data_IF_550762238950
#
_entry.id   IF_550762238950
#
_cell.length_a   1.000
_cell.length_b   1.000
_cell.length_c   1.000
_cell.angle_alpha   90.00
_cell.angle_beta   90.00
_cell.angle_gamma   90.00
#
_symmetry.space_group_name_H-M   'P 1'
#
loop_
_entity.id
_entity.type
_entity.pdbx_description
1 polymer ?
#
# COMPACT_ATOMS: atom_id res chain seq x y z
N UNK A 1 7.86 22.72 13.00
CA UNK A 1 9.22 22.81 11.89
C UNK A 1 8.86 21.06 12.05
N UNK A 2 9.04 20.21 13.07
CA UNK A 2 8.81 19.02 12.55
C UNK A 2 7.67 18.10 11.89
N UNK A 3 6.38 18.81 12.25
CA UNK A 3 5.18 18.61 11.31
C UNK A 3 5.20 18.64 10.02
N UNK A 4 5.21 19.99 9.49
CA UNK A 4 6.00 20.36 8.37
C UNK A 4 6.23 18.99 7.37
N UNK A 5 7.38 18.92 8.24
CA UNK A 5 8.57 17.92 7.67
C UNK A 5 7.85 16.93 7.14
N UNK A 6 7.11 16.13 8.04
CA UNK A 6 6.54 14.84 8.06
C UNK A 6 5.24 14.85 6.79
N UNK A 7 4.37 15.98 7.36
CA UNK A 7 3.47 16.26 5.91
C UNK A 7 4.06 16.35 4.81
N UNK A 8 4.99 17.55 4.86
CA UNK A 8 5.59 17.09 3.39
C UNK A 8 6.23 15.90 2.75
N UNK A 9 7.25 15.51 3.42
CA UNK A 9 7.36 14.03 3.28
C UNK A 9 6.01 13.00 2.70
N UNK A 10 5.16 13.21 3.32
CA UNK A 10 3.76 12.43 2.95
C UNK A 10 3.08 12.59 1.60
N UNK A 11 3.11 14.36 1.46
CA UNK A 11 2.73 14.35 0.23
C UNK A 11 3.25 14.10 -0.64
N UNK A 12 4.97 14.41 -0.55
CA UNK A 12 5.75 14.15 -1.78
C UNK A 12 5.64 12.19 -2.43
N UNK A 13 5.29 11.54 -1.12
CA UNK A 13 5.12 10.01 -0.83
C UNK A 13 3.63 9.53 -2.17
N UNK A 14 2.85 10.95 -1.51
CA UNK A 14 1.37 10.46 -2.42
C UNK A 14 1.70 10.98 -3.99
N UNK A 15 2.40 12.20 -3.57
CA UNK A 15 2.53 12.65 -5.04
C UNK A 15 3.06 11.49 -5.93
N UNK A 16 4.61 10.81 -5.78
CA UNK A 16 5.01 10.18 -6.55
C UNK A 16 4.28 8.64 -6.88
N UNK A 17 3.77 7.85 -5.76
CA UNK A 17 3.24 6.85 -5.84
C UNK A 17 1.77 6.76 -6.84
N UNK A 18 1.16 8.09 -6.69
CA UNK A 18 0.19 8.32 -7.79
C UNK A 18 0.60 7.88 -9.21
N UNK A 19 1.63 8.63 -9.99
CA UNK A 19 2.05 8.38 -11.03
C UNK A 19 2.73 6.89 -11.57
N UNK A 20 3.79 6.55 -10.84
CA UNK A 20 3.92 5.17 -10.58
C UNK A 20 2.82 3.94 -10.30
N UNK A 21 1.93 3.89 -9.48
CA UNK A 21 0.49 3.27 -9.71
C UNK A 21 -0.27 3.62 -11.21
N UNK A 22 -0.15 4.39 -11.80
CA UNK A 22 -0.80 4.56 -12.94
C UNK A 22 0.08 3.90 -14.31
N UNK A 23 1.67 3.53 -14.05
CA UNK A 23 2.57 3.02 -14.77
C UNK A 23 2.88 1.44 -14.72
N UNK A 24 2.51 1.01 -14.14
CA UNK A 24 2.03 -0.31 -13.26
C UNK A 24 1.13 -1.01 -13.82
N UNK A 25 -0.34 -0.25 -13.39
CA UNK A 25 -1.49 -0.45 -13.97
C UNK A 25 -1.68 -0.38 -15.68
N UNK A 26 -0.88 0.24 -16.11
CA UNK A 26 -0.89 1.05 -17.22
C UNK A 26 -0.04 -0.54 -18.62
N UNK A 27 1.12 -1.18 -17.64
CA UNK A 27 1.63 -2.16 -18.22
C UNK A 27 1.45 -3.86 -18.10
N UNK A 28 -0.03 -3.14 -17.01
CA UNK A 28 -0.78 -5.17 -17.43
C UNK A 28 -1.25 -5.41 -18.78
N UNK A 29 -1.64 -6.67 -18.94
CA UNK A 29 -2.09 -7.17 -20.12
C UNK A 29 -3.75 -7.99 -19.98
N UNK A 30 -4.96 -7.25 -20.12
CA UNK A 30 -4.55 -5.88 -21.27
C UNK A 30 -4.73 -4.80 -20.18
N UNK A 31 -4.28 -3.42 -20.77
CA UNK A 31 -4.49 -2.51 -19.81
C UNK A 31 -5.26 -2.10 -19.73
N UNK A 32 -5.57 -0.81 -18.28
CA UNK A 32 -6.97 -0.32 -18.23
C UNK A 32 -7.68 0.11 -19.52
N UNK A 33 -8.75 -0.14 -19.38
CA UNK A 33 -9.84 0.92 -20.55
C UNK A 33 -10.96 1.58 -19.42
N UNK A 34 -10.91 2.47 -19.45
CA UNK A 34 -10.47 4.06 -20.47
C UNK A 34 -8.84 3.81 -20.34
N UNK A 35 -7.54 4.20 -20.72
CA UNK A 35 -6.09 4.64 -20.00
C UNK A 35 -6.26 5.52 -19.09
N UNK A 36 -5.48 5.61 -18.06
CA UNK A 36 -5.16 6.01 -16.77
C UNK A 36 -4.34 7.07 -17.07
N UNK A 37 -4.53 8.61 -16.48
CA UNK A 37 -3.77 9.28 -16.75
C UNK A 37 -2.46 9.59 -15.56
N UNK A 38 -1.81 9.82 -15.72
CA UNK A 38 -0.35 10.03 -14.33
C UNK A 38 -0.85 10.96 -13.60
N UNK A 39 -1.46 12.38 -13.96
CA UNK A 39 -1.44 13.24 -13.11
C UNK A 39 -2.99 13.44 -13.00
N UNK A 40 -3.70 13.07 -13.65
CA UNK A 40 -5.39 13.37 -12.95
C UNK A 40 -5.90 11.80 -12.74
N UNK A 41 -6.86 12.21 -11.58
CA UNK A 41 -7.40 11.11 -10.88
C UNK A 41 -8.62 11.10 -11.72
N UNK A 42 -9.38 11.80 -12.10
CA UNK A 42 -10.88 12.01 -12.59
C UNK A 42 -11.69 10.17 -13.52
N UNK A 43 -10.46 10.05 -13.92
CA UNK A 43 -10.74 8.50 -14.63
C UNK A 43 -10.29 7.07 -13.98
N UNK A 44 -10.01 7.25 -12.13
CA UNK A 44 -9.69 6.01 -11.55
C UNK A 44 -10.76 6.24 -10.95
N UNK A 45 -10.79 4.92 -9.56
CA UNK A 45 -11.96 4.65 -8.75
C UNK A 45 -12.85 3.59 -9.40
N UNK A 46 -14.00 3.79 -8.82
CA UNK A 46 -15.07 2.95 -9.64
C UNK A 46 -15.77 3.43 -10.70
N UNK A 47 -15.00 4.53 -11.40
CA UNK A 47 -15.03 4.78 -13.18
C UNK A 47 -13.73 3.95 -14.57
N UNK A 48 -12.95 3.42 -13.31
CA UNK A 48 -12.32 2.09 -13.94
C UNK A 48 -12.42 0.97 -13.99
N UNK A 49 -12.53 -0.29 -14.62
CA UNK A 49 -12.88 -1.45 -14.12
C UNK A 49 -11.85 -2.28 -13.64
N UNK A 50 -10.22 -1.91 -14.00
CA UNK A 50 -9.00 -2.54 -13.55
C UNK A 50 -9.17 -1.55 -12.06
N UNK A 51 -8.77 -0.37 -11.49
CA UNK A 51 -8.83 0.55 -10.46
C UNK A 51 -10.12 0.10 -9.51
N UNK A 52 -10.96 -0.14 -10.23
CA UNK A 52 -12.48 -0.57 -9.41
C UNK A 52 -12.27 -1.73 -8.90
N UNK A 53 -12.54 -3.16 -9.34
CA UNK A 53 -11.43 -4.24 -9.15
C UNK A 53 -10.73 -4.45 -7.97
N UNK A 54 -9.36 -3.81 -7.73
CA UNK A 54 -8.40 -3.18 -6.97
C UNK A 54 -9.42 -3.09 -5.88
N UNK A 55 -10.19 -1.56 -5.54
CA UNK A 55 -10.94 -0.94 -4.24
C UNK A 55 -12.27 -1.75 -4.38
N UNK A 56 -12.55 -2.58 -5.11
CA UNK A 56 -14.34 -3.13 -4.48
C UNK A 56 -13.46 -4.14 -3.19
N UNK A 57 -14.49 -4.25 -1.95
CA UNK A 57 -14.58 -4.78 -1.10
C UNK A 57 -14.63 -6.02 -1.16
N UNK A 58 -14.34 -7.20 -0.60
CA UNK A 58 -14.25 -8.50 -0.52
C UNK A 58 -16.06 -9.07 -0.31
N UNK A 59 -16.88 -8.38 -0.14
CA UNK A 59 -17.93 -8.34 0.22
C UNK A 59 -18.88 -8.31 -1.04
N UNK A 60 -18.35 -8.00 -2.15
CA UNK A 60 -18.71 -7.90 -3.58
C UNK A 60 -17.97 -8.05 -4.47
N UNK A 61 -19.14 -8.28 -5.70
CA UNK A 61 -17.99 -8.80 -6.79
C UNK A 61 -18.23 -7.77 -7.69
N UNK A 62 -17.20 -7.27 -8.38
CA UNK A 62 -17.10 -6.55 -9.26
C UNK A 62 -17.39 -6.82 -10.99
N UNK A 63 -16.81 -8.03 -10.70
CA UNK A 63 -17.58 -8.59 -12.36
C UNK A 63 -19.25 -9.13 -12.30
N UNK A 64 -19.61 -8.75 -11.43
CA UNK A 64 -21.34 -8.63 -11.35
C UNK A 64 -21.64 -7.35 -11.84
N UNK A 65 -22.50 -7.50 -12.75
CA UNK A 65 -23.15 -5.71 -13.52
C UNK A 65 -24.08 -5.44 -12.09
N UNK A 66 -24.57 -5.92 -11.48
CA UNK A 66 -25.33 -5.91 -10.70
C UNK A 66 -24.76 -4.71 -9.54
N UNK A 67 -23.97 -5.36 -8.77
CA UNK A 67 -22.71 -5.29 -7.61
C UNK A 67 -21.97 -3.41 -8.30
N UNK A 68 -21.62 -3.69 -9.70
CA UNK A 68 -20.65 -2.81 -10.07
C UNK A 68 -21.52 -1.34 -10.52
N UNK A 69 -23.54 -1.41 -10.40
CA UNK A 69 -23.80 -0.13 -11.17
C UNK A 69 -24.51 -0.11 -9.87
N UNK A 70 -24.75 -1.13 -8.51
CA UNK A 70 -25.02 -0.48 -7.29
C UNK A 70 -24.07 0.29 -6.32
N UNK A 71 -22.50 0.00 -6.53
CA UNK A 71 -21.62 0.35 -6.03
C UNK A 71 -21.46 1.92 -6.87
N UNK A 72 -21.46 1.99 -8.26
CA UNK A 72 -21.50 3.38 -9.02
C UNK A 72 -22.67 4.46 -8.87
N UNK A 73 -23.35 3.82 -8.12
CA UNK A 73 -24.80 4.94 -7.77
C UNK A 73 -25.02 4.63 -6.14
N UNK A 74 -24.25 4.61 -5.67
CA UNK A 74 -24.05 4.55 -4.37
C UNK A 74 -25.58 3.68 -3.51
N UNK A 75 -25.78 2.66 -4.05
CA UNK A 75 -27.09 1.95 -3.18
C UNK A 75 -26.73 1.64 -1.66
N UNK A 76 -27.64 2.18 -0.89
CA UNK A 76 -27.12 1.62 0.41
C UNK A 76 -27.18 0.08 0.98
N UNK A 77 -27.08 -0.60 0.07
CA UNK A 77 -26.77 -1.91 0.43
C UNK A 77 -25.20 -2.63 -0.38
N UNK A 78 -24.68 -1.46 -1.18
CA UNK A 78 -23.25 -1.74 -1.65
C UNK A 78 -22.37 -0.38 -1.41
N UNK A 79 -22.51 -0.37 0.02
CA UNK A 79 -21.90 1.05 0.11
C UNK A 79 -20.08 0.50 0.56
N UNK A 80 -19.23 1.03 -0.32
CA UNK A 80 -17.78 0.90 -0.15
C UNK A 80 -17.36 1.87 1.12
N UNK A 81 -17.59 0.89 2.17
CA UNK A 81 -17.03 1.87 3.59
C UNK A 81 -15.33 1.14 4.25
N UNK A 82 -14.34 1.94 4.86
CA UNK A 82 -13.65 1.65 5.93
C UNK A 82 -13.56 0.05 6.04
N UNK A 83 -14.63 -0.88 6.72
CA UNK A 83 -15.13 -1.44 7.19
C UNK A 83 -14.75 -3.00 6.61
N UNK A 84 -15.22 -2.84 5.38
CA UNK A 84 -14.71 -4.22 4.50
C UNK A 84 -13.42 -3.60 4.18
N UNK A 85 -12.11 -4.73 4.04
CA UNK A 85 -11.00 -5.14 2.54
C UNK A 85 -11.39 -4.80 2.11
N UNK A 86 -10.57 -3.82 1.21
CA UNK A 86 -10.36 -4.01 -0.82
C UNK A 86 -9.03 -4.64 -0.84
N UNK A 87 -9.87 -5.63 -2.37
CA UNK A 87 -8.76 -6.55 -2.74
C UNK A 87 -7.25 -6.23 -2.94
N UNK A 88 -7.16 -5.34 -3.22
CA UNK A 88 -5.63 -4.92 -3.15
C UNK A 88 -4.96 -5.27 -2.21
N UNK A 89 -5.18 -5.48 -1.02
CA UNK A 89 -5.01 -6.21 0.22
C UNK A 89 -3.94 -7.51 -0.07
N UNK A 90 -5.19 -7.93 -0.98
CA UNK A 90 -4.77 -10.20 -0.97
C UNK A 90 -4.11 -10.18 -2.44
N UNK A 91 -3.15 -11.36 -2.47
CA UNK A 91 -2.39 -11.84 -2.81
C UNK A 91 -3.43 -12.27 -4.21
N UNK A 92 -2.87 -11.77 -5.60
CA UNK A 92 -3.46 -11.73 -6.64
C UNK A 92 -4.82 -11.02 -6.68
N UNK A 93 -5.54 -10.49 -5.78
CA UNK A 93 -6.58 -9.82 -5.73
C UNK A 93 -7.76 -10.77 -5.50
N UNK A 94 -7.68 -11.81 -4.90
CA UNK A 94 -8.52 -12.93 -4.71
C UNK A 94 -8.68 -13.44 -3.08
N UNK A 95 -9.93 -13.36 -2.42
CA UNK A 95 -10.60 -13.43 -1.51
C UNK A 95 -11.36 -14.78 -1.81
N UNK A 96 -10.65 -15.46 -0.27
CA UNK A 96 -11.46 -16.60 -0.07
C UNK A 96 -12.74 -16.39 1.03
N UNK A 97 -13.86 -16.86 1.19
CA UNK A 97 -14.36 -16.60 2.64
C UNK A 97 -14.43 -17.76 3.40
N UNK A 98 -14.09 -18.64 2.87
CA UNK A 98 -13.43 -19.91 3.49
C UNK A 98 -12.61 -19.65 4.52
N UNK A 99 -11.50 -19.11 3.90
CA UNK A 99 -10.26 -18.50 4.56
C UNK A 99 -9.62 -16.81 4.48
N UNK A 100 -10.46 -16.29 5.12
CA UNK A 100 -10.31 -14.61 5.12
C UNK A 100 -9.27 -14.41 5.43
N UNK A 101 -8.43 -14.28 6.26
CA UNK A 101 -6.83 -14.25 6.49
C UNK A 101 -5.95 -14.83 5.18
N UNK A 102 -6.31 -15.62 4.32
CA UNK A 102 -5.39 -16.32 3.11
C UNK A 102 -5.07 -14.99 2.49
N UNK A 103 -3.78 -14.69 2.34
CA UNK A 103 -3.15 -13.95 1.31
C UNK A 103 -3.92 -12.58 1.77
N UNK A 104 -4.22 -11.71 3.11
CA UNK A 104 -4.48 -10.68 3.55
C UNK A 104 -3.28 -10.18 3.63
N UNK A 105 -3.27 -8.67 3.15
CA UNK A 105 -1.89 -7.61 3.77
C UNK A 105 -0.72 -8.51 2.54
N UNK A 106 -0.88 -9.13 1.37
CA UNK A 106 -0.05 -9.56 0.12
C UNK A 106 -0.13 -9.13 -1.38
N UNK A 107 -0.70 -8.15 -1.20
CA UNK A 107 -1.06 -8.11 -2.89
C UNK A 107 -0.31 -7.37 -3.04
N UNK A 108 0.01 -7.31 -4.52
CA UNK A 108 1.39 -7.18 -5.36
C UNK A 108 1.14 -5.60 -5.00
N UNK A 109 0.02 -5.09 -5.88
CA UNK A 109 0.68 -3.61 -5.53
C UNK A 109 0.76 -2.91 -4.44
N UNK A 110 0.23 -3.46 -3.18
CA UNK A 110 0.60 -3.17 -1.76
C UNK A 110 2.42 -3.50 -1.59
N UNK A 111 2.89 -4.51 -2.05
CA UNK A 111 4.26 -4.75 -1.93
C UNK A 111 4.96 -3.73 -3.27
N UNK A 112 4.28 -3.70 -4.21
CA UNK A 112 5.26 -2.94 -5.51
C UNK A 112 5.33 -1.15 -4.87
N UNK A 113 4.32 -0.57 -3.66
CA UNK A 113 4.17 0.92 -3.30
C UNK A 113 4.93 0.87 -2.11
N UNK A 114 5.29 -0.12 -1.01
CA UNK A 114 6.17 -1.14 -0.13
C UNK A 114 7.58 -0.33 -0.94
N UNK A 115 7.54 -1.22 -1.59
CA UNK A 115 9.04 -0.99 -2.13
C UNK A 115 9.34 0.02 -2.83
N UNK A 116 8.16 0.81 -3.24
CA UNK A 116 8.79 1.93 -3.89
C UNK A 116 9.27 3.33 -3.40
N UNK A 117 8.01 3.27 -1.80
CA UNK A 117 8.13 4.56 -0.66
C UNK A 117 9.77 3.99 0.30
N UNK A 118 9.64 2.51 0.67
CA UNK A 118 10.58 2.82 2.11
C UNK A 118 11.75 1.70 1.67
N UNK A 119 11.76 1.51 -0.02
CA UNK A 119 13.06 1.07 -0.22
C UNK A 119 13.91 1.63 -1.57
N UNK A 120 13.22 1.52 -3.10
CA UNK A 120 13.85 2.24 -4.08
C UNK A 120 12.66 2.17 -5.18
N UNK A 121 12.38 2.83 -5.82
CA UNK A 121 11.76 2.46 -6.89
C UNK A 121 11.87 1.44 -7.69
N UNK A 122 13.40 1.16 -8.17
CA UNK A 122 14.02 0.06 -9.09
C UNK A 122 13.63 -1.20 -8.64
N UNK A 123 13.39 -1.24 -7.16
CA UNK A 123 12.73 -2.81 -6.47
C UNK A 123 11.60 -3.00 -6.71
N UNK A 124 10.80 -1.69 -7.38
CA UNK A 124 9.33 -1.72 -7.64
C UNK A 124 9.06 -2.67 -8.46
N UNK A 125 9.96 -2.95 -9.80
CA UNK A 125 9.74 -3.52 -10.66
C UNK A 125 10.24 -4.81 -10.83
N UNK A 126 9.17 -5.77 -10.26
CA UNK A 126 9.27 -7.06 -10.52
C UNK A 126 7.60 -7.66 -10.71
N UNK A 127 7.83 -8.96 -11.20
CA UNK A 127 6.54 -9.40 -11.75
C UNK A 127 6.46 -10.28 -10.70
N UNK A 128 4.75 -10.89 -10.66
CA UNK A 128 3.95 -11.64 -10.57
C UNK A 128 4.54 -13.26 -9.84
N UNK A 129 5.22 -13.59 -10.89
CA UNK A 129 6.31 -15.20 -11.14
C UNK A 129 7.70 -14.85 -9.87
N UNK A 130 7.79 -13.43 -9.56
CA UNK A 130 8.88 -13.64 -8.35
C UNK A 130 8.65 -13.54 -7.21
N UNK A 131 6.68 -13.27 -6.88
CA UNK A 131 6.67 -13.23 -5.77
C UNK A 131 6.23 -14.80 -4.85
N UNK A 132 5.83 -15.60 -5.79
CA UNK A 132 5.91 -16.87 -5.37
C UNK A 132 7.33 -17.62 -5.57
N UNK A 133 7.73 -17.30 -6.38
CA UNK A 133 9.87 -18.19 -6.38
C UNK A 133 10.21 -17.97 -5.20
N UNK A 134 10.68 -19.16 -4.86
CA UNK A 134 11.96 -19.36 -3.89
C UNK A 134 13.08 -18.48 -4.09
N UNK A 135 13.31 -18.46 -5.71
CA UNK A 135 14.16 -17.83 -6.23
C UNK A 135 13.97 -15.95 -6.47
N UNK A 136 13.80 -15.18 -5.55
CA UNK A 136 14.01 -13.95 -5.63
C UNK A 136 16.36 -13.28 -5.61
N UNK A 137 16.32 -14.36 -6.65
CA UNK A 137 17.33 -14.55 -6.64
C UNK A 137 18.15 -13.56 -8.49
N UNK A 138 17.87 -12.48 -8.64
CA UNK A 138 18.52 -12.15 -9.96
C UNK A 138 17.54 -10.71 -10.01
N UNK A 139 18.59 -9.80 -11.00
CA UNK A 139 19.94 -9.11 -11.24
C UNK A 139 19.35 -7.52 -11.09
N UNK A 140 20.74 -6.86 -11.00
CA UNK A 140 20.75 -5.45 -11.29
C UNK A 140 20.20 -5.21 -12.44
N UNK A 141 19.68 -4.38 -12.97
CA UNK A 141 19.12 -3.68 -14.07
C UNK A 141 19.17 -2.50 -14.17
N UNK A 142 20.32 -1.56 -14.26
CA UNK A 142 20.48 -0.41 -14.59
C UNK A 142 19.27 0.08 -16.05
N UNK A 143 18.08 1.15 -15.02
CA UNK A 143 17.59 1.81 -16.06
C UNK A 143 17.91 3.19 -15.12
N UNK A 144 17.77 4.13 -15.80
CA UNK A 144 18.23 5.50 -15.39
C UNK A 144 17.05 5.99 -15.00
N UNK A 145 17.57 6.72 -13.61
CA UNK A 145 16.92 7.16 -12.51
C UNK A 145 16.29 8.60 -12.86
N UNK A 146 15.23 9.06 -12.34
CA UNK A 146 15.19 10.63 -11.89
C UNK A 146 16.32 11.16 -11.03
N UNK A 147 16.91 11.79 -11.91
CA UNK A 147 17.89 12.50 -10.72
C UNK A 147 17.74 12.73 -9.19
N UNK A 148 16.83 13.08 -8.55
CA UNK A 148 16.80 12.62 -7.15
C UNK A 148 17.00 11.79 -6.13
N UNK A 149 17.03 10.40 -6.88
CA UNK A 149 16.81 9.47 -5.90
C UNK A 149 18.17 8.74 -5.19
N UNK A 150 19.01 9.43 -5.25
CA UNK A 150 20.30 8.96 -4.71
C UNK A 150 20.34 9.67 -3.52
N UNK A 151 19.19 9.18 -2.32
CA UNK A 151 19.73 9.55 -0.59
C UNK A 151 19.40 7.95 -0.44
N UNK A 152 20.17 7.87 0.78
CA UNK A 152 19.82 6.29 2.09
C UNK A 152 18.02 6.38 1.51
N UNK A 153 18.00 4.67 1.63
CA UNK A 153 16.73 4.56 1.45
C UNK A 153 15.95 4.75 2.47
N UNK A 154 14.92 4.65 2.76
CA UNK A 154 13.69 5.67 3.58
C UNK A 154 13.89 4.44 4.87
N UNK A 155 14.47 3.16 4.43
CA UNK A 155 14.20 1.89 5.24
C UNK A 155 15.43 2.09 6.40
N UNK A 156 16.69 2.71 5.64
CA UNK A 156 17.59 2.69 6.30
C UNK A 156 17.66 3.83 7.09
N UNK A 157 17.70 4.63 6.38
CA UNK A 157 17.76 5.59 7.46
C UNK A 157 16.43 5.93 8.86
N UNK A 158 15.38 4.94 8.63
CA UNK A 158 14.58 4.64 9.86
C UNK A 158 14.65 3.54 10.67
N UNK A 159 16.40 2.80 10.08
CA UNK A 159 16.68 1.78 10.86
C UNK A 159 16.39 0.51 10.86
N UNK A 160 15.12 0.48 10.00
CA UNK A 160 14.07 -0.78 9.90
C UNK A 160 14.67 -2.36 9.61
N UNK A 161 15.21 -3.05 11.09
CA UNK A 161 15.47 -3.99 10.54
C UNK A 161 14.36 -5.00 10.44
N UNK A 162 12.96 -4.91 10.78
CA UNK A 162 11.85 -5.70 10.41
C UNK A 162 10.70 -5.13 10.03
N UNK A 163 10.14 -5.60 8.87
CA UNK A 163 8.84 -4.92 8.76
C UNK A 163 7.98 -4.29 9.66
N UNK A 164 8.26 -3.09 9.81
CA UNK A 164 7.01 -2.85 11.24
C UNK A 164 5.48 -2.75 9.92
N UNK A 165 4.51 -3.14 11.10
CA UNK A 165 3.16 -3.88 10.54
C UNK A 165 2.58 -2.42 10.50
N UNK A 166 2.67 -0.88 11.02
CA UNK A 166 2.25 0.18 10.70
C UNK A 166 2.76 1.00 9.72
N UNK A 167 3.90 0.48 9.40
CA UNK A 167 4.62 0.91 7.58
C UNK A 167 3.91 0.05 6.59
N UNK A 168 3.01 -1.12 6.79
CA UNK A 168 2.41 -1.86 5.85
C UNK A 168 0.75 -1.22 5.89
N UNK A 169 0.40 -0.74 7.04
CA UNK A 169 -0.71 0.08 6.98
C UNK A 169 -0.95 1.56 6.34
N UNK A 170 0.43 2.42 6.53
CA UNK A 170 0.35 3.41 6.10
C UNK A 170 0.40 3.21 4.40
N UNK A 171 1.35 2.53 3.98
CA UNK A 171 1.19 2.22 2.29
C UNK A 171 -0.45 1.49 1.71
N UNK A 172 -0.84 0.98 2.88
CA UNK A 172 -2.40 0.64 2.31
C UNK A 172 -3.26 1.96 2.02
N UNK A 173 -3.03 2.71 3.20
CA UNK A 173 -3.74 4.32 3.17
C UNK A 173 -3.50 4.72 1.97
N UNK A 174 -2.19 4.78 1.64
CA UNK A 174 -1.42 5.76 0.19
C UNK A 174 -2.24 5.22 -0.89
N UNK A 175 -1.73 4.38 -0.95
CA UNK A 175 -2.17 3.22 -2.38
C UNK A 175 -3.84 3.12 -2.54
N UNK A 176 -4.17 3.29 -1.33
CA UNK A 176 -6.17 3.32 -1.39
C UNK A 176 -6.06 4.55 -2.23
N UNK A 177 -5.77 5.82 -1.56
CA UNK A 177 -5.37 6.73 -2.14
C UNK A 177 -5.08 7.50 -3.67
N UNK A 178 -4.34 6.30 -4.22
CA UNK A 178 -3.77 6.37 -5.21
C UNK A 178 -4.80 6.14 -6.36
N UNK A 179 -5.25 4.86 -6.01
CA UNK A 179 -6.22 3.71 -7.02
C UNK A 179 -7.43 5.14 -6.97
N UNK A 180 -8.04 5.14 -5.98
CA UNK A 180 -9.67 6.09 -6.05
C UNK A 180 -9.40 7.36 -7.37
N UNK A 181 -10.73 8.23 -7.31
CA UNK A 181 -10.60 9.33 -8.01
C UNK A 181 -10.34 10.45 -7.74
N UNK A 182 -10.48 10.55 -6.28
CA UNK A 182 -10.26 11.86 -5.15
C UNK A 182 -8.81 12.82 -5.28
N UNK A 183 -9.12 13.72 -5.89
CA UNK A 183 -8.06 14.61 -6.33
C UNK A 183 -6.82 15.12 -5.39
N UNK A 184 -7.42 15.61 -4.19
CA UNK A 184 -6.87 15.91 -2.96
C UNK A 184 -6.72 14.95 -1.92
N UNK A 185 -6.29 14.99 -0.79
CA UNK A 185 -6.42 14.15 0.56
C UNK A 185 -7.90 14.76 1.29
N UNK A 186 -8.72 13.74 1.82
CA UNK A 186 -9.57 14.13 2.93
C UNK A 186 -9.66 12.86 3.63
N UNK A 187 -9.85 13.34 5.01
CA UNK A 187 -10.66 11.97 5.65
C UNK A 187 -11.71 11.07 5.70
N UNK A 188 -12.72 12.03 4.67
CA UNK A 188 -13.69 11.12 4.44
C UNK A 188 -13.98 11.70 2.45
N UNK A 189 -13.62 10.35 2.22
CA UNK A 189 -14.02 10.33 0.48
C UNK A 189 -15.25 9.50 0.21
N UNK A 190 -16.80 10.30 -0.24
CA UNK A 190 -17.34 10.15 -0.19
C UNK A 190 -18.21 9.04 1.15
N UNK A 191 -17.75 8.13 1.61
CA UNK A 191 -18.67 6.57 2.55
C UNK A 191 -17.01 6.55 3.30
N UNK A 192 -16.11 6.32 2.40
CA UNK A 192 -14.82 6.09 2.55
C UNK A 192 -14.35 6.85 4.41
N UNK A 193 -14.22 6.83 5.38
CA UNK A 193 -13.20 7.04 6.49
C UNK A 193 -11.41 6.58 6.45
N UNK A 194 -10.49 7.05 6.02
CA UNK A 194 -9.47 7.12 5.98
C UNK A 194 -9.10 6.92 7.47
N UNK A 195 -9.62 7.56 8.12
CA UNK A 195 -8.85 7.37 9.86
C UNK A 195 -9.87 5.98 10.42
N UNK A 196 -10.75 5.89 10.01
CA UNK A 196 -11.16 4.49 10.55
C UNK A 196 -10.32 3.26 9.93
N UNK A 197 -10.44 3.11 8.51
CA UNK A 197 -9.28 2.54 7.73
C UNK A 197 -8.04 2.09 8.40
N UNK A 198 -7.34 3.19 8.63
CA UNK A 198 -5.90 3.48 9.09
C UNK A 198 -6.08 2.88 10.42
N UNK A 199 -7.12 3.00 11.47
CA UNK A 199 -7.23 2.36 12.73
C UNK A 199 -7.91 0.54 12.39
N UNK A 200 -8.52 0.22 11.36
CA UNK A 200 -9.23 -1.24 11.55
C UNK A 200 -8.18 -1.91 11.35
N UNK A 201 -6.84 -1.17 10.18
CA UNK A 201 -5.98 -2.33 9.88
C UNK A 201 -4.91 -2.59 11.13
N UNK A 202 -4.62 -1.18 11.70
CA UNK A 202 -3.90 -0.95 13.44
C UNK A 202 -4.24 -2.08 14.29
N UNK A 203 -5.70 -2.52 14.94
CA UNK A 203 -6.62 -2.77 14.99
C UNK A 203 -6.16 -4.59 15.05
N UNK A 204 -6.22 -4.65 14.22
CA UNK A 204 -6.34 -5.80 12.98
C UNK A 204 -4.50 -6.68 13.44
N UNK A 205 -3.77 -5.43 13.61
CA UNK A 205 -2.26 -6.09 13.61
C UNK A 205 -2.20 -6.14 15.06
N UNK A 206 -3.12 -5.47 16.11
CA UNK A 206 -2.25 -5.08 17.76
C UNK A 206 -3.00 -5.30 18.33
N UNK A 207 -4.71 -5.93 18.27
CA UNK A 207 -5.71 -6.09 18.94
C UNK A 207 -5.68 -7.88 18.68
N UNK A 208 -4.50 -8.62 19.10
CA UNK A 208 -4.61 -10.16 19.02
C UNK A 208 -5.01 -10.57 19.92
N UNK A 209 -6.45 -11.53 19.76
CA UNK A 209 -6.96 -12.02 20.53
C UNK A 209 -6.87 -13.38 20.60
N UNK A 210 -6.04 -14.18 19.87
CA UNK A 210 -6.02 -15.15 20.02
C UNK A 210 -4.44 -15.77 19.09
N UNK A 211 -4.30 -17.24 19.64
CA UNK A 211 -3.32 -17.87 18.82
C UNK A 211 -3.49 -17.87 17.53
N UNK A 212 -3.78 -18.01 16.87
CA UNK A 212 -4.30 -18.25 15.39
C UNK A 212 -4.02 -16.75 14.70
N UNK A 213 -4.05 -15.41 15.61
CA UNK A 213 -3.92 -14.58 14.67
C UNK A 213 -2.52 -14.11 14.83
N UNK A 214 -2.13 -14.12 16.45
CA UNK A 214 -0.58 -13.90 16.24
C UNK A 214 -0.19 -14.79 15.34
N UNK A 215 0.10 -15.94 15.13
CA UNK A 215 0.73 -17.16 13.99
C UNK A 215 0.84 -16.56 12.56
N UNK A 216 -0.17 -15.95 12.14
CA UNK A 216 -0.73 -15.35 10.66
C UNK A 216 0.05 -14.08 10.53
N UNK A 217 0.12 -13.13 12.35
CA UNK A 217 0.49 -11.82 11.90
C UNK A 217 2.49 -12.21 11.90
N UNK A 218 2.85 -13.35 12.60
CA UNK A 218 4.33 -13.56 12.44
C UNK A 218 4.97 -14.04 11.08
N UNK A 219 4.23 -15.16 10.71
CA UNK A 219 4.30 -15.69 9.54
C UNK A 219 4.15 -14.42 8.12
N UNK A 220 3.09 -13.27 8.32
CA UNK A 220 3.28 -12.44 7.34
C UNK A 220 4.30 -11.23 7.30
N UNK A 221 4.89 -11.02 8.72
CA UNK A 221 6.10 -10.14 9.08
C UNK A 221 7.46 -11.03 8.62
N UNK A 222 7.27 -12.39 8.68
CA UNK A 222 8.75 -13.08 7.85
C UNK A 222 8.29 -13.09 6.34
N UNK A 223 7.26 -13.06 6.27
CA UNK A 223 7.01 -13.19 4.93
C UNK A 223 7.84 -11.62 4.27
N UNK A 224 7.04 -11.07 4.61
CA UNK A 224 7.29 -9.68 3.93
C UNK A 224 9.23 -9.27 4.52
N UNK A 225 9.33 -9.56 5.50
CA UNK A 225 11.26 -9.74 5.98
C UNK A 225 11.69 -9.94 4.61
N UNK A 226 11.30 -11.12 4.21
CA UNK A 226 11.66 -11.90 3.23
C UNK A 226 12.00 -11.33 1.62
N UNK A 227 10.87 -10.64 1.41
CA UNK A 227 10.37 -9.80 0.08
C UNK A 227 11.66 -7.96 0.11
N UNK A 228 12.06 -7.53 1.42
CA UNK A 228 12.28 -6.31 1.74
C UNK A 228 13.61 -6.65 2.00
N UNK A 229 14.34 -7.90 2.93
CA UNK A 229 15.25 -7.86 3.84
C UNK A 229 16.65 -8.22 2.76
N UNK A 230 16.78 -8.77 1.83
CA UNK A 230 17.20 -8.93 0.73
C UNK A 230 17.86 -7.85 0.32
N UNK A 231 17.77 -6.44 0.32
CA UNK A 231 17.85 -5.46 -0.20
C UNK A 231 19.31 -4.71 1.51
N UNK A 232 18.93 -5.22 2.62
CA UNK A 232 19.44 -4.74 3.79
C UNK A 232 20.71 -5.12 3.97
N UNK A 233 21.46 -6.50 3.49
CA UNK A 233 22.50 -6.89 4.09
C UNK A 233 23.87 -6.37 2.59
N UNK A 234 24.25 -5.03 2.64
CA UNK A 234 26.01 -5.52 2.92
C UNK A 234 26.69 -3.62 3.00
N UNK A 235 26.36 -3.34 4.66
CA UNK A 235 27.01 -2.27 5.24
C UNK A 235 27.70 -2.84 6.12
N UNK A 236 28.91 -2.96 5.94
CA UNK A 236 30.63 -3.12 6.91
C UNK A 236 30.16 -2.01 8.44
N UNK A 237 29.72 -2.42 9.07
CA UNK A 237 29.87 -1.99 10.56
C UNK A 237 30.69 -1.66 10.69
N UNK A 238 30.76 -0.19 11.00
CA UNK A 238 31.87 0.66 11.77
C UNK A 238 31.12 1.42 12.70
N UNK A 239 31.28 1.52 14.18
CA UNK A 239 29.90 1.66 15.30
C UNK A 239 30.14 3.37 15.33
N UNK A 240 29.05 4.06 15.62
CA UNK A 240 29.13 5.03 16.76
C UNK A 240 27.27 4.87 17.44
N UNK A 241 27.38 4.64 18.80
CA UNK A 241 25.80 4.90 19.35
C UNK A 241 25.18 6.19 19.38
N UNK A 242 23.99 6.52 19.41
CA UNK A 242 23.43 7.24 19.89
C UNK A 242 21.79 6.61 20.03
N UNK A 243 21.40 6.30 21.32
CA UNK A 243 19.97 6.42 21.45
C UNK A 243 19.03 7.49 21.62
N UNK A 244 17.73 7.69 20.84
CA UNK A 244 16.43 8.59 20.72
C UNK A 244 15.33 8.46 20.69
N UNK A 245 14.53 7.78 21.55
CA UNK A 245 13.51 8.73 22.06
C UNK A 245 12.29 8.78 20.53
N UNK A 246 11.44 7.92 21.01
CA UNK A 246 10.26 7.74 20.10
C UNK A 246 9.34 8.86 21.11
N UNK A 247 8.84 9.84 20.21
CA UNK A 247 7.68 10.29 20.91
C UNK A 247 6.20 9.66 21.08
N UNK A 248 5.73 9.63 22.28
CA UNK A 248 4.39 8.93 22.76
C UNK A 248 3.29 9.83 22.35
N UNK A 249 1.78 8.74 21.98
CA UNK A 249 0.73 9.79 22.07
C UNK A 249 0.85 11.43 22.15
N UNK A 250 0.48 11.99 20.63
CA UNK A 250 -0.41 13.10 20.66
C UNK A 250 -0.53 13.67 19.22
N UNK A 251 -0.28 13.13 17.84
CA UNK A 251 0.01 13.74 16.65
C UNK A 251 -1.27 12.70 15.77
N UNK A 252 -2.64 12.84 16.39
CA UNK A 252 -3.25 11.78 15.56
C UNK A 252 -3.76 13.45 14.11
N UNK A 253 -3.53 13.32 13.19
CA UNK A 253 -4.43 13.67 11.94
C UNK A 253 -4.83 15.50 12.30
N UNK A 254 -3.97 16.07 11.53
CA UNK A 254 -4.38 17.17 10.84
C UNK A 254 -4.09 17.29 9.07
N UNK A 255 -4.89 17.36 8.54
CA UNK A 255 -4.65 17.58 7.18
C UNK A 255 -3.64 18.39 6.83
N UNK A 256 -2.88 18.39 5.79
CA UNK A 256 -2.48 19.38 5.34
C UNK A 256 -2.60 20.55 4.77
N UNK A 257 -1.89 21.80 5.01
CA UNK A 257 -2.38 23.38 4.73
C UNK A 257 -1.96 23.35 3.49
N UNK A 258 -3.05 23.80 2.62
CA UNK A 258 -2.94 24.22 0.99
C UNK A 258 -1.23 24.71 1.10
#
# INVERSE_FOLDING_TARGET
>A
QLLAGADGARGNDASCLKTAVVSWLMSMTPPPQPALLPYDKSGRGFYNDATARLLCPVDYDWDNPRHRQNIRDYHPDFLVTANSWPLFLYANGKYNPNFPNHGLFKGELLVKAFRYIFTSPSSAEFTSDDLDSKFLLAQPKRHRCCEQCMRSNVASLLGMKTVALRAITYIAVQLHFALVSCGSWRIIDVFFDYHQFYKNIVTFFEDIADMEAEEFIKELVLWWNRLVTMKFVAEKTNSTLQASVWPSEHDQLHPPSR
#
